data_IF_128935271772
#
_entry.id   IF_128935271772
#
_cell.length_a   1.000
_cell.length_b   1.000
_cell.length_c   1.000
_cell.angle_alpha   90.00
_cell.angle_beta   90.00
_cell.angle_gamma   90.00
#
_symmetry.space_group_name_H-M   'P 1'
#
loop_
_entity.id
_entity.type
_entity.pdbx_description
1 polymer ?
#
# COMPACT_ATOMS: atom_id res chain seq x y z
N UNK A 1 10.99 -4.57 -11.67
CA UNK A 1 10.63 -5.09 -10.65
C UNK A 1 11.68 -5.93 -9.87
N UNK A 2 13.00 -5.73 -9.58
CA UNK A 2 14.29 -6.60 -9.01
C UNK A 2 14.56 -5.77 -8.24
N UNK A 3 13.56 -4.93 -6.74
CA UNK A 3 13.92 -3.77 -6.06
C UNK A 3 14.15 -4.85 -4.85
N UNK A 4 13.61 -5.81 -4.51
CA UNK A 4 13.31 -6.43 -2.94
C UNK A 4 13.22 -8.37 -3.73
N UNK A 5 13.90 -8.73 -3.08
CA UNK A 5 13.88 -10.15 -2.57
C UNK A 5 12.40 -10.71 -2.53
N UNK A 6 11.94 -10.57 -3.72
CA UNK A 6 10.54 -11.76 -3.60
C UNK A 6 10.21 -12.95 -4.10
N UNK A 7 9.59 -13.63 -3.80
CA UNK A 7 9.53 -15.23 -4.72
C UNK A 7 9.33 -14.53 -5.99
N UNK A 8 9.79 -15.89 -6.69
CA UNK A 8 9.72 -15.90 -8.22
C UNK A 8 8.81 -15.36 -9.13
N UNK A 9 9.27 -13.94 -10.06
CA UNK A 9 7.88 -12.52 -10.76
C UNK A 9 7.96 -13.54 -11.69
N UNK A 10 6.12 -13.83 -11.65
CA UNK A 10 5.11 -14.55 -12.82
C UNK A 10 5.09 -13.44 -13.91
N UNK A 11 5.27 -12.21 -13.76
CA UNK A 11 5.34 -10.82 -14.97
C UNK A 11 6.28 -10.07 -14.35
N UNK A 12 6.46 -9.37 -15.18
CA UNK A 12 8.13 -8.28 -15.07
C UNK A 12 6.84 -7.06 -15.18
N UNK A 13 5.51 -6.48 -15.29
CA UNK A 13 4.93 -5.00 -15.07
C UNK A 13 4.09 -5.56 -13.99
N UNK A 14 3.72 -6.74 -13.12
CA UNK A 14 2.66 -7.03 -12.52
C UNK A 14 3.12 -8.12 -11.07
N UNK A 15 3.31 -7.75 -10.20
CA UNK A 15 3.21 -8.28 -9.16
C UNK A 15 2.69 -8.02 -7.67
N UNK A 16 1.55 -9.36 -6.92
CA UNK A 16 1.14 -9.08 -6.05
C UNK A 16 1.35 -9.82 -5.39
N UNK A 17 1.92 -10.17 -4.20
CA UNK A 17 2.57 -10.54 -2.92
C UNK A 17 2.06 -10.49 -1.32
N UNK A 18 1.61 -11.39 -1.38
CA UNK A 18 0.98 -12.49 0.40
C UNK A 18 2.00 -12.23 1.31
N UNK A 19 2.57 -11.29 1.97
CA UNK A 19 3.42 -11.70 3.27
C UNK A 19 3.73 -12.49 3.93
N UNK A 20 2.43 -13.13 4.17
CA UNK A 20 2.14 -14.33 5.07
C UNK A 20 2.80 -15.59 4.49
N UNK A 21 2.76 -15.21 3.09
CA UNK A 21 3.27 -16.45 2.23
C UNK A 21 4.93 -16.14 1.80
N UNK A 22 5.75 -15.16 2.17
CA UNK A 22 7.08 -14.93 2.08
C UNK A 22 8.02 -15.31 3.16
N UNK A 23 9.12 -16.39 2.65
CA UNK A 23 9.96 -16.98 3.88
C UNK A 23 11.63 -16.08 3.72
N UNK A 24 11.30 -15.76 2.78
CA UNK A 24 13.07 -14.82 2.48
C UNK A 24 12.56 -13.28 2.35
N UNK A 25 12.09 -12.45 3.14
CA UNK A 25 11.63 -11.34 3.21
C UNK A 25 13.05 -10.31 3.37
N UNK A 26 13.39 -9.39 2.04
CA UNK A 26 14.26 -8.34 2.22
C UNK A 26 14.37 -7.35 3.44
N UNK A 27 14.31 -7.70 4.54
CA UNK A 27 13.93 -6.52 5.69
C UNK A 27 15.15 -5.56 5.46
N UNK A 28 15.81 -5.26 4.51
CA UNK A 28 16.39 -3.91 4.68
C UNK A 28 17.08 -3.52 3.24
N UNK A 29 16.93 -2.61 2.66
CA UNK A 29 17.06 -1.92 1.88
C UNK A 29 18.25 -0.67 1.92
N UNK A 30 19.33 -0.89 0.73
CA UNK A 30 19.77 0.97 0.47
C UNK A 30 18.56 1.60 -0.23
N UNK A 31 18.86 2.80 -0.13
CA UNK A 31 18.13 3.91 -0.97
C UNK A 31 17.67 3.49 -2.49
N UNK A 32 16.72 2.96 -2.86
CA UNK A 32 16.71 3.16 -4.28
C UNK A 32 15.28 3.51 -4.63
N UNK A 33 15.55 4.22 -6.10
CA UNK A 33 14.34 4.96 -6.97
C UNK A 33 13.84 3.73 -7.67
N UNK A 34 11.92 4.07 -7.04
CA UNK A 34 11.52 2.86 -8.14
C UNK A 34 10.76 3.73 -9.07
N UNK A 35 10.45 2.64 -9.92
CA UNK A 35 9.63 3.32 -11.56
C UNK A 35 8.37 2.46 -11.87
N UNK A 36 7.63 2.03 -11.00
CA UNK A 36 6.76 1.38 -10.35
C UNK A 36 5.42 2.00 -9.34
N UNK A 37 4.36 1.93 -9.59
CA UNK A 37 3.49 1.92 -8.24
C UNK A 37 3.73 0.91 -7.38
N UNK A 38 3.16 0.90 -6.08
CA UNK A 38 3.29 0.36 -4.88
C UNK A 38 1.88 0.78 -4.63
N UNK A 39 1.60 -0.33 -3.73
CA UNK A 39 0.17 -0.05 -2.85
C UNK A 39 0.58 -1.26 -1.89
N UNK A 40 0.26 -1.25 -1.03
CA UNK A 40 0.48 -2.22 0.37
C UNK A 40 -0.57 -2.12 1.73
N UNK A 41 -1.09 -2.71 1.96
CA UNK A 41 -1.97 -2.92 3.34
C UNK A 41 -1.12 -4.00 3.73
N UNK A 42 -0.67 -3.38 5.50
CA UNK A 42 -0.01 -4.63 6.71
C UNK A 42 -0.09 -3.87 7.97
N UNK A 43 -0.13 -4.44 8.95
CA UNK A 43 0.41 -3.78 10.21
C UNK A 43 2.03 -3.15 10.09
N UNK A 44 1.92 -2.29 11.39
CA UNK A 44 3.19 -1.85 11.34
C UNK A 44 4.72 -2.65 11.46
N UNK A 45 5.66 -2.51 10.75
CA UNK A 45 6.69 -3.53 10.74
C UNK A 45 8.38 -2.65 11.64
N UNK A 46 8.10 -1.46 11.62
CA UNK A 46 8.99 -0.80 12.11
C UNK A 46 9.23 -1.30 13.54
N UNK A 47 10.85 -1.55 14.02
CA UNK A 47 11.44 -1.79 14.88
C UNK A 47 11.22 -1.27 15.77
N UNK A 48 11.03 -0.17 16.33
CA UNK A 48 10.69 0.59 17.76
C UNK A 48 9.51 1.65 17.24
N UNK A 49 8.39 1.32 16.20
CA UNK A 49 7.21 2.01 15.89
C UNK A 49 6.25 2.16 17.51
N UNK A 50 6.07 3.61 17.90
CA UNK A 50 5.16 3.65 19.25
C UNK A 50 3.96 4.34 18.28
N UNK A 51 2.94 2.91 18.21
CA UNK A 51 1.60 3.42 17.40
C UNK A 51 1.12 4.50 18.22
N UNK A 52 1.09 5.80 17.76
CA UNK A 52 -0.14 6.66 17.87
C UNK A 52 -1.07 6.40 17.91
N UNK A 53 -2.32 6.13 18.88
CA UNK A 53 -3.40 5.93 18.42
C UNK A 53 -4.26 7.48 19.01
N UNK A 54 -4.50 7.78 17.04
CA UNK A 54 -4.79 9.16 16.63
C UNK A 54 -6.28 9.11 17.01
N UNK A 55 -6.98 7.97 16.96
CA UNK A 55 -8.90 7.79 17.05
C UNK A 55 -9.04 6.99 17.51
N UNK A 56 -10.55 6.46 18.04
CA UNK A 56 -10.59 5.49 18.93
C UNK A 56 -11.37 4.85 17.42
N UNK A 57 -11.15 4.60 16.59
CA UNK A 57 -11.88 3.29 15.89
C UNK A 57 -10.68 3.37 14.84
N UNK A 58 -9.27 3.56 14.68
CA UNK A 58 -8.40 3.26 14.33
C UNK A 58 -7.72 2.01 13.90
N UNK A 59 -7.69 1.31 13.25
CA UNK A 59 -6.95 0.37 13.01
C UNK A 59 -5.92 -0.20 13.12
N UNK A 60 -5.48 -1.69 13.31
CA UNK A 60 -3.90 -2.17 13.72
C UNK A 60 -3.10 -1.97 11.77
N UNK A 61 -3.94 -2.30 10.66
CA UNK A 61 -3.31 -2.13 9.80
C UNK A 61 -3.19 -0.59 8.80
N UNK A 62 -1.84 -0.31 8.25
CA UNK A 62 -1.79 1.17 7.44
C UNK A 62 -1.84 0.72 5.58
N UNK A 63 -2.39 1.49 4.99
CA UNK A 63 -1.98 1.64 3.76
C UNK A 63 -0.85 2.72 3.23
N UNK A 64 0.02 1.86 2.22
CA UNK A 64 0.72 2.70 1.95
C UNK A 64 0.77 2.69 0.50
N UNK A 65 0.78 3.70 -0.19
CA UNK A 65 1.19 3.87 -1.24
C UNK A 65 1.92 4.80 -2.09
N UNK A 66 2.94 4.48 -2.88
CA UNK A 66 4.28 4.77 -3.51
C UNK A 66 3.98 5.02 -5.22
N UNK A 67 4.59 5.96 -5.90
CA UNK A 67 4.36 6.26 -7.60
C UNK A 67 6.46 5.84 -7.83
N UNK A 68 5.76 5.71 -9.29
CA UNK A 68 7.52 5.82 -10.06
C UNK A 68 7.89 7.54 -9.54
N UNK A 69 9.44 7.35 -9.73
CA UNK A 69 10.60 8.29 -9.44
C UNK A 69 10.25 8.74 -8.29
N UNK A 70 9.94 8.32 -7.27
CA UNK A 70 9.68 8.26 -5.60
C UNK A 70 11.28 7.79 -5.28
N UNK A 71 11.74 7.86 -4.43
CA UNK A 71 13.12 6.86 -3.38
C UNK A 71 12.86 6.15 -1.88
N UNK A 72 12.98 4.64 -2.10
CA UNK A 72 12.64 4.22 -0.78
C UNK A 72 14.05 3.51 -0.30
N UNK A 73 13.92 3.70 1.13
CA UNK A 73 14.56 3.17 1.89
C UNK A 73 13.84 2.15 2.88
N UNK A 74 14.12 1.14 3.56
CA UNK A 74 13.88 0.26 4.83
C UNK A 74 14.57 -0.53 5.51
N UNK A 75 13.88 -0.58 6.49
CA UNK A 75 14.96 -1.22 7.79
C UNK A 75 13.41 -1.79 8.81
N UNK A 76 12.90 -2.80 8.30
CA UNK A 76 12.19 -3.40 8.96
C UNK A 76 12.05 -4.70 9.26
N UNK A 77 11.17 -4.90 10.36
CA UNK A 77 10.68 -6.52 10.96
C UNK A 77 10.18 -7.20 9.29
N UNK A 78 10.74 -8.50 9.88
CA UNK A 78 9.62 -9.83 8.40
C UNK A 78 7.98 -9.40 8.60
N UNK A 79 7.42 -9.41 7.65
CA UNK A 79 6.19 -9.24 7.78
C UNK A 79 5.52 -10.84 8.39
N UNK A 80 4.30 -10.38 9.29
CA UNK A 80 3.85 -11.68 9.51
C UNK A 80 2.39 -11.69 8.91
N UNK A 81 1.89 -11.05 8.17
CA UNK A 81 0.67 -10.31 7.23
C UNK A 81 0.62 -9.25 6.57
N UNK A 82 -0.14 -9.11 5.42
CA UNK A 82 -0.27 -7.96 4.74
C UNK A 82 -0.10 -8.52 2.93
N UNK A 83 -0.74 -7.67 2.40
CA UNK A 83 -0.20 -7.42 1.10
C UNK A 83 0.00 -6.29 0.76
N UNK A 84 1.24 -6.49 -0.66
CA UNK A 84 1.90 -5.34 -1.45
C UNK A 84 1.21 -6.07 -3.35
N UNK A 85 0.86 -4.99 -3.80
CA UNK A 85 0.84 -4.49 -5.33
C UNK A 85 1.82 -4.25 -5.85
N UNK A 86 2.51 -4.59 -6.78
CA UNK A 86 3.52 -3.70 -7.40
C UNK A 86 3.16 -3.91 -8.69
N UNK A 87 3.16 -2.50 -9.40
CA UNK A 87 2.54 -2.42 -10.88
C UNK A 87 3.30 -1.59 -11.67
N UNK A 88 3.78 -1.73 -13.25
CA UNK A 88 4.40 -1.10 -13.66
C UNK A 88 3.50 -0.22 -14.26
N UNK A 89 4.19 1.58 -14.10
CA UNK A 89 3.21 2.34 -14.62
C UNK A 89 2.45 2.55 -15.95
N UNK A 90 3.13 1.77 -17.18
CA UNK A 90 1.93 1.78 -17.90
C UNK A 90 0.65 1.05 -17.95
N UNK A 91 0.66 0.57 -16.97
CA UNK A 91 -0.84 -0.50 -16.77
C UNK A 91 -2.05 0.37 -15.93
N UNK A 92 -1.18 1.19 -15.18
CA UNK A 92 -2.45 1.64 -14.40
C UNK A 92 -2.29 3.22 -14.57
N UNK A 93 -1.08 4.03 -15.56
CA UNK A 93 -0.85 5.33 -15.53
C UNK A 93 -2.42 6.64 -15.78
N UNK A 94 -2.89 6.24 -16.30
CA UNK A 94 -4.44 6.96 -17.08
C UNK A 94 -5.06 6.92 -15.34
N UNK A 95 -5.50 5.59 -14.71
CA UNK A 95 -6.09 5.89 -13.12
C UNK A 95 -5.39 6.48 -12.34
N UNK A 96 -4.38 6.38 -12.40
CA UNK A 96 -3.26 6.93 -11.20
C UNK A 96 -3.28 8.02 -11.32
N UNK A 97 -3.43 8.96 -12.91
CA UNK A 97 -2.82 10.40 -13.09
C UNK A 97 -4.75 11.31 -12.44
N UNK A 98 -5.54 10.38 -12.26
CA UNK A 98 -7.03 10.84 -11.50
C UNK A 98 -6.60 11.37 -10.35
N UNK A 99 -5.67 10.41 -9.59
CA UNK A 99 -5.97 10.33 -7.30
C UNK A 99 -4.29 11.77 -7.92
N UNK A 100 -4.88 12.90 -6.89
CA UNK A 100 -3.99 14.03 -6.52
C UNK A 100 -3.27 13.20 -5.52
N UNK A 101 -2.82 12.05 -4.50
CA UNK A 101 -1.93 11.77 -4.16
C UNK A 101 -0.95 10.67 -4.22
N UNK A 102 -0.73 10.45 -5.50
CA UNK A 102 0.29 10.12 -5.71
C UNK A 102 1.34 11.01 -5.95
N UNK A 103 1.20 12.48 -5.80
CA UNK A 103 2.05 13.75 -5.74
C UNK A 103 2.32 14.02 -4.61
N UNK A 104 1.94 13.62 -3.25
CA UNK A 104 2.04 13.52 -1.94
C UNK A 104 3.50 13.09 -1.51
N UNK A 105 4.83 13.37 -1.74
CA UNK A 105 5.71 12.97 -1.64
C UNK A 105 6.29 12.50 0.00
N UNK A 106 5.61 12.22 0.91
CA UNK A 106 5.84 11.72 2.36
C UNK A 106 5.44 10.47 2.14
N UNK A 107 6.39 8.97 2.05
CA UNK A 107 5.89 7.75 2.71
C UNK A 107 4.98 7.84 3.96
N UNK A 108 4.13 8.82 3.59
CA UNK A 108 3.47 8.51 5.39
C UNK A 108 2.37 7.40 5.15
N UNK A 109 2.43 6.48 6.44
CA UNK A 109 1.22 5.21 6.68
C UNK A 109 0.08 5.89 6.50
N UNK A 110 -0.71 6.19 5.66
CA UNK A 110 -2.38 6.22 5.72
C UNK A 110 -3.13 5.28 7.10
N UNK A 111 -3.69 5.69 7.87
CA UNK A 111 -4.31 5.36 8.64
C UNK A 111 -5.70 5.21 8.39
N UNK A 112 -6.07 3.77 9.06
CA UNK A 112 -7.49 3.11 8.64
C UNK A 112 -8.34 3.44 10.08
N UNK A 113 -9.72 3.13 9.58
CA UNK A 113 -10.73 2.97 10.58
C UNK A 113 -10.89 0.92 10.40
N UNK A 114 -11.29 0.79 11.64
CA UNK A 114 -11.69 -0.47 11.70
C UNK A 114 -12.46 -1.61 10.39
N UNK A 115 -13.22 -0.42 9.83
CA UNK A 115 -14.11 -0.96 8.57
C UNK A 115 -13.37 -0.81 7.55
N UNK A 116 -12.40 0.65 7.25
CA UNK A 116 -11.92 0.42 5.96
C UNK A 116 -10.64 -0.41 6.42
N UNK A 117 -10.02 -0.88 6.88
CA UNK A 117 -9.24 -2.50 7.16
C UNK A 117 -9.67 -3.16 6.39
N UNK A 118 -10.83 -4.16 7.22
CA UNK A 118 -12.10 -4.62 6.49
C UNK A 118 -11.80 -5.11 5.28
N UNK A 119 -12.19 -3.75 4.40
CA UNK A 119 -12.70 -3.73 2.88
C UNK A 119 -11.39 -3.37 2.12
N UNK A 120 -10.27 -3.05 2.57
CA UNK A 120 -9.09 -3.16 1.81
C UNK A 120 -8.47 -4.60 2.10
N UNK A 121 -8.54 -5.14 2.80
CA UNK A 121 -8.10 -6.61 3.10
C UNK A 121 -8.44 -7.55 2.32
N UNK A 122 -10.12 -7.11 2.18
CA UNK A 122 -10.47 -8.23 1.24
C UNK A 122 -10.62 -7.81 -0.03
N UNK A 123 -10.52 -6.14 -0.85
CA UNK A 123 -10.15 -6.03 -2.02
C UNK A 123 -8.59 -6.13 -2.40
N UNK A 124 -7.40 -6.06 -1.69
CA UNK A 124 -6.33 -6.78 -1.90
C UNK A 124 -6.05 -8.19 -1.85
N UNK A 125 -7.20 -9.19 -1.16
CA UNK A 125 -6.88 -10.60 -1.53
C UNK A 125 -7.30 -10.99 -2.23
N UNK A 126 -8.58 -10.27 -3.23
CA UNK A 126 -8.94 -10.39 -4.24
C UNK A 126 -8.16 -10.33 -5.53
N UNK A 127 -7.64 -9.36 -5.60
CA UNK A 127 -6.58 -8.93 -6.09
C UNK A 127 -5.26 -10.19 -6.35
N UNK A 128 -4.88 -10.53 -5.31
CA UNK A 128 -4.47 -11.12 -4.90
C UNK A 128 -4.39 -13.02 -5.54
N UNK A 129 -5.61 -13.44 -5.23
CA UNK A 129 -6.45 -14.54 -5.81
C UNK A 129 -6.35 -14.70 -6.86
N UNK A 130 -7.02 -13.46 -8.09
CA UNK A 130 -7.11 -13.49 -9.08
C UNK A 130 -5.56 -13.70 -9.75
N UNK A 131 -4.68 -13.11 -9.47
CA UNK A 131 -3.12 -13.50 -9.90
C UNK A 131 -2.50 -14.54 -9.71
N UNK A 132 -3.22 -15.09 -8.74
CA UNK A 132 -2.17 -16.86 -8.45
C UNK A 132 -3.69 -17.33 -9.56
N UNK A 133 -4.18 -17.35 -9.97
CA UNK A 133 -4.93 -18.31 -11.02
C UNK A 133 -3.94 -18.54 -12.49
N UNK A 134 -3.44 -19.66 -13.12
CA UNK A 134 -3.33 -20.37 -13.93
C UNK A 134 -3.06 -19.30 -15.21
N UNK A 135 -4.03 -18.74 -15.57
CA UNK A 135 -4.12 -17.79 -16.71
C UNK A 135 -5.21 -16.64 -16.05
N UNK A 136 -4.74 -15.72 -14.97
CA UNK A 136 -5.27 -14.02 -14.35
C UNK A 136 -5.89 -13.49 -15.58
N UNK A 137 -6.88 -12.62 -15.11
CA UNK A 137 -6.98 -11.07 -15.86
C UNK A 137 -6.39 -9.87 -15.64
N UNK A 138 -5.60 -9.37 -15.91
CA UNK A 138 -5.13 -8.45 -16.17
C UNK A 138 -6.58 -7.23 -15.92
N UNK A 139 -7.20 -7.21 -16.88
CA UNK A 139 -7.92 -6.21 -16.81
C UNK A 139 -8.79 -6.37 -15.13
N UNK A 140 -9.13 -7.26 -14.96
CA UNK A 140 -9.92 -7.34 -13.22
C UNK A 140 -8.96 -6.99 -12.50
N UNK A 141 -7.77 -7.45 -12.24
CA UNK A 141 -6.61 -6.94 -11.67
C UNK A 141 -6.56 -5.19 -11.41
N UNK A 142 -6.65 -4.61 -12.75
CA UNK A 142 -6.32 -3.25 -13.00
C UNK A 142 -8.07 -2.45 -12.36
N UNK A 143 -8.97 -3.60 -12.50
CA UNK A 143 -10.45 -2.83 -12.13
C UNK A 143 -10.43 -3.06 -10.22
N UNK A 144 -9.56 -3.96 -9.90
CA UNK A 144 -9.60 -3.76 -8.20
C UNK A 144 -8.62 -2.86 -7.86
N UNK A 145 -7.35 -1.96 -8.49
CA UNK A 145 -6.72 -1.43 -8.06
C UNK A 145 -7.23 -0.08 -8.24
N UNK A 146 -7.94 -0.12 -9.23
CA UNK A 146 -8.83 1.10 -9.49
C UNK A 146 -9.68 1.26 -8.10
N UNK A 147 -10.50 0.17 -7.82
CA UNK A 147 -11.05 0.63 -6.64
C UNK A 147 -10.26 0.66 -5.37
N UNK A 148 -9.25 0.35 -5.16
CA UNK A 148 -8.42 0.25 -4.18
C UNK A 148 -8.01 2.39 -4.14
N UNK A 149 -7.20 2.45 -5.24
CA UNK A 149 -6.75 3.78 -5.34
C UNK A 149 -8.15 4.98 -5.20
N UNK A 150 -9.49 4.62 -5.36
CA UNK A 150 -10.67 5.45 -5.60
C UNK A 150 -11.36 5.54 -3.94
N UNK A 151 -10.47 4.41 -3.28
CA UNK A 151 -11.38 4.16 -1.34
C UNK A 151 -10.15 5.14 -0.93
N UNK A 152 -8.70 5.08 -1.27
CA UNK A 152 -7.68 5.57 -1.21
C UNK A 152 -7.36 7.08 -1.01
N UNK A 153 -7.91 7.69 -1.73
CA UNK A 153 -8.49 9.09 -2.15
C UNK A 153 -9.43 9.73 -1.05
N UNK A 154 -10.80 9.10 -1.03
CA UNK A 154 -11.70 8.95 0.06
C UNK A 154 -11.18 8.80 1.60
N UNK A 155 -10.03 8.35 1.82
CA UNK A 155 -9.67 8.24 3.53
C UNK A 155 -8.77 9.09 3.57
N UNK A 156 -7.69 9.36 2.22
CA UNK A 156 -6.88 10.46 2.62
C UNK A 156 -7.53 11.93 3.06
N UNK A 157 -8.51 12.20 2.09
CA UNK A 157 -9.21 13.43 2.45
C UNK A 157 -9.83 13.33 4.15
N UNK A 158 -10.14 12.18 4.44
CA UNK A 158 -10.92 12.16 5.56
C UNK A 158 -10.17 12.41 6.90
N UNK A 159 -8.76 11.64 6.65
CA UNK A 159 -7.51 11.69 7.54
C UNK A 159 -7.32 12.95 7.82
N UNK A 160 -6.82 13.68 6.76
CA UNK A 160 -6.74 15.29 7.01
C UNK A 160 -7.60 16.07 7.36
N UNK A 161 -8.83 15.95 7.01
CA UNK A 161 -9.91 16.83 7.70
C UNK A 161 -10.41 16.10 9.55
N UNK A 162 -9.84 15.11 9.57
CA UNK A 162 -9.84 14.85 11.49
C UNK A 162 -8.01 15.28 12.06
N UNK A 163 -7.47 14.80 11.04
CA UNK A 163 -5.83 15.83 11.81
C UNK A 163 -6.18 17.15 12.15
N UNK A 164 -7.18 18.36 11.07
CA UNK A 164 -7.42 19.46 11.33
C UNK A 164 -8.52 19.76 12.51
N UNK A 165 -9.36 19.02 12.45
CA UNK A 165 -10.44 18.71 13.42
C UNK A 165 -9.70 18.54 14.81
N UNK A 166 -8.88 17.69 15.18
CA UNK A 166 -7.77 17.57 16.12
C UNK A 166 -6.98 18.70 16.65
N UNK A 167 -6.37 19.09 15.54
CA UNK A 167 -5.00 20.47 15.85
C UNK A 167 -5.99 22.00 16.46
N UNK A 168 -7.13 21.42 15.72
CA UNK A 168 -8.10 23.18 16.08
C UNK A 168 -8.76 23.35 17.47
N UNK A 169 -9.07 22.01 17.47
CA UNK A 169 -9.67 21.36 19.12
C UNK A 169 -8.79 21.44 20.39
N UNK A 170 -7.11 21.15 20.15
CA UNK A 170 -6.10 21.46 20.64
C UNK A 170 -5.51 22.95 20.76
N UNK A 171 -6.44 23.81 20.17
CA UNK A 171 -5.85 25.30 20.97
C UNK A 171 -4.65 25.46 20.22
N UNK A 172 -4.18 25.54 19.44
CA UNK A 172 -2.95 25.88 18.36
C UNK A 172 -3.69 26.76 17.58
#
# INVERSE_FOLDING_TARGET
>A
MNYAQFSTLKNDNLHIVNFANEKDFLRKSQKINIDLYMMAIKPPLEKDQIIDQKFEDQANSFLYVDCPQNTMAWDVNEPDSGYVIMVDAKLIHRVAKEYNFVHYNNHEALYLTKDDEVLLWDLFKKAYDEFQKPQYSQDVIVSYITLILSYTQIYYSTYKQEIIRHTVLAGI
#
